data_IF_709557675144
#
_entry.id   IF_709557675144
#
_cell.length_a   1.000
_cell.length_b   1.000
_cell.length_c   1.000
_cell.angle_alpha   90.00
_cell.angle_beta   90.00
_cell.angle_gamma   90.00
#
_symmetry.space_group_name_H-M   'P 1'
#
loop_
_entity.id
_entity.type
_entity.pdbx_description
1 polymer ?
#
# COMPACT_ATOMS: atom_id res chain seq x y z
N UNK A 1 -2.18 -8.17 -5.93
CA UNK A 1 -1.86 -7.09 -7.27
C UNK A 1 -2.16 -5.38 -7.18
N UNK A 2 -1.90 -4.80 -8.40
CA UNK A 2 -1.76 -2.96 -7.85
C UNK A 2 -3.25 -3.02 -7.83
N UNK A 3 -4.14 -3.45 -8.84
CA UNK A 3 -5.70 -3.08 -8.58
C UNK A 3 -5.91 -4.04 -7.00
N UNK A 4 -5.66 -4.63 -6.52
CA UNK A 4 -6.43 -5.31 -5.02
C UNK A 4 -5.51 -3.71 -4.00
N UNK A 5 -4.55 -3.41 -4.33
CA UNK A 5 -4.09 -2.59 -3.04
C UNK A 5 -4.15 -1.46 -3.40
N UNK A 6 -4.82 -0.58 -4.95
CA UNK A 6 -5.74 0.84 -4.94
C UNK A 6 -6.98 0.12 -3.97
N UNK A 7 -7.95 -1.35 -4.95
CA UNK A 7 -8.96 -0.83 -4.20
C UNK A 7 -8.78 -1.27 -2.41
N UNK A 8 -8.37 -1.14 -1.91
CA UNK A 8 -7.90 -1.30 -0.37
C UNK A 8 -8.15 0.25 0.35
N UNK A 9 -6.78 1.06 -0.50
CA UNK A 9 -7.04 1.93 -0.38
C UNK A 9 -8.41 3.17 -0.84
N UNK A 10 -8.90 3.14 -1.82
CA UNK A 10 -9.90 4.00 -1.76
C UNK A 10 -10.99 2.67 -0.71
N UNK A 11 -11.19 1.81 -0.35
CA UNK A 11 -11.90 1.35 1.23
C UNK A 11 -11.64 2.27 2.12
N UNK A 12 -10.44 2.17 2.38
CA UNK A 12 -9.84 3.21 3.58
C UNK A 12 -10.10 4.54 4.03
N UNK A 13 -10.02 5.08 2.24
CA UNK A 13 -10.71 6.56 2.05
C UNK A 13 -11.71 6.87 2.35
N UNK A 14 -12.71 5.94 2.19
CA UNK A 14 -14.09 5.93 2.10
C UNK A 14 -15.14 5.85 3.97
N UNK A 15 -13.75 5.19 4.21
CA UNK A 15 -14.23 5.14 5.77
C UNK A 15 -13.21 5.93 6.70
N UNK A 16 -12.72 6.60 6.29
CA UNK A 16 -11.77 7.36 7.03
C UNK A 16 -11.13 6.71 7.85
N UNK A 17 -10.05 5.59 7.39
CA UNK A 17 -9.62 4.85 7.57
C UNK A 17 -7.62 5.08 8.33
N UNK A 18 -7.36 5.91 7.06
CA UNK A 18 -6.08 6.50 7.25
C UNK A 18 -6.33 7.60 7.14
N UNK A 19 -5.64 8.65 7.43
CA UNK A 19 -5.82 10.16 6.63
C UNK A 19 -5.47 10.29 5.45
N UNK A 20 -5.88 11.14 4.98
CA UNK A 20 -6.20 11.77 3.38
C UNK A 20 -4.55 11.96 2.76
N UNK A 21 -3.84 12.65 3.65
CA UNK A 21 -2.24 12.49 3.35
C UNK A 21 -1.52 11.17 3.05
N UNK A 22 -2.12 10.37 3.89
CA UNK A 22 -1.13 8.77 3.95
C UNK A 22 -1.96 8.09 2.89
N UNK A 23 -3.16 8.24 2.30
CA UNK A 23 -3.60 7.37 1.29
C UNK A 23 -3.02 8.12 0.11
N UNK A 24 -2.83 9.74 -0.16
CA UNK A 24 -2.37 10.48 -1.34
C UNK A 24 -0.93 10.03 -2.25
N UNK A 25 -0.11 9.89 -0.73
CA UNK A 25 1.47 9.12 -0.32
C UNK A 25 1.56 8.03 -1.15
N UNK A 26 0.68 6.89 -0.57
CA UNK A 26 0.38 5.47 -0.87
C UNK A 26 0.09 5.53 -2.60
N UNK A 27 -1.04 6.37 -2.58
CA UNK A 27 -1.51 5.81 -3.86
C UNK A 27 -0.05 6.36 -5.14
N UNK A 28 0.47 7.50 -4.93
CA UNK A 28 1.35 7.89 -5.53
C UNK A 28 3.00 7.34 -5.79
N UNK A 29 3.34 5.99 -5.31
CA UNK A 29 4.12 5.16 -4.37
C UNK A 29 3.58 4.22 -5.02
N UNK A 30 2.41 3.80 -5.57
CA UNK A 30 1.95 2.88 -5.89
C UNK A 30 2.25 2.96 -7.49
N UNK A 31 1.45 4.12 -8.31
CA UNK A 31 2.26 4.22 -9.45
C UNK A 31 3.40 4.54 -9.96
N UNK A 32 4.12 4.86 -9.06
CA UNK A 32 5.36 4.82 -9.02
C UNK A 32 6.11 3.33 -9.18
N UNK A 33 5.92 2.42 -8.61
CA UNK A 33 5.91 1.00 -8.27
C UNK A 33 5.53 0.43 -9.63
N UNK A 34 4.71 0.96 -9.66
CA UNK A 34 4.02 -0.08 -10.61
C UNK A 34 4.67 0.48 -12.53
N UNK A 35 5.42 1.38 -12.42
CA UNK A 35 6.63 1.75 -13.86
C UNK A 35 7.82 1.29 -13.68
N UNK A 36 8.04 1.22 -12.48
CA UNK A 36 9.67 0.02 -11.96
C UNK A 36 9.08 -1.38 -12.70
N UNK A 37 10.21 -2.56 -12.48
CA UNK A 37 10.05 -3.63 -13.00
C UNK A 37 11.39 -4.26 -12.03
N UNK A 38 10.96 -5.85 -11.87
CA UNK A 38 12.03 -6.78 -11.13
C UNK A 38 12.51 -6.02 -9.62
N UNK A 39 13.80 -6.15 -9.47
CA UNK A 39 14.39 -5.95 -8.11
C UNK A 39 14.08 -4.49 -7.51
N UNK A 40 13.50 -3.43 -8.80
CA UNK A 40 13.60 -2.26 -8.12
C UNK A 40 12.14 -1.52 -7.75
N UNK A 41 11.44 -2.51 -8.32
CA UNK A 41 9.46 -2.78 -8.22
C UNK A 41 9.72 -3.09 -6.96
N UNK A 42 10.53 -4.83 -6.96
CA UNK A 42 9.90 -5.24 -5.32
C UNK A 42 10.63 -4.27 -3.87
N UNK A 43 11.66 -3.76 -4.58
CA UNK A 43 12.11 -2.75 -3.47
C UNK A 43 11.17 -1.21 -2.61
N UNK A 44 10.31 -1.26 -3.96
CA UNK A 44 9.61 0.22 -3.62
C UNK A 44 8.52 -0.19 -3.13
N UNK A 45 7.77 -1.34 -3.23
CA UNK A 45 6.36 -1.85 -2.93
C UNK A 45 7.32 -2.64 -1.27
N UNK A 46 7.63 -2.78 -1.08
CA UNK A 46 8.26 -3.62 0.40
C UNK A 46 8.89 -2.10 0.99
N UNK A 47 9.13 -1.03 0.62
CA UNK A 47 9.74 -0.39 1.55
C UNK A 47 8.16 0.78 1.77
N UNK A 48 6.85 0.44 0.43
CA UNK A 48 5.34 1.13 0.85
C UNK A 48 5.05 0.13 2.20
N UNK A 49 4.95 -0.96 1.84
CA UNK A 49 4.61 -1.85 2.80
C UNK A 49 4.65 -1.59 3.99
N UNK A 50 6.25 -1.65 4.62
CA UNK A 50 6.74 -0.99 5.72
C UNK A 50 6.07 0.09 6.13
N UNK A 51 5.69 1.76 5.44
CA UNK A 51 4.99 2.37 5.71
C UNK A 51 3.75 2.67 5.76
N UNK A 52 2.74 1.51 5.14
CA UNK A 52 1.51 1.34 5.20
C UNK A 52 1.39 0.68 6.79
N UNK A 53 2.56 -0.38 6.82
CA UNK A 53 2.44 -0.92 8.65
C UNK A 53 2.37 0.04 9.74
N UNK A 54 3.36 1.08 9.73
CA UNK A 54 3.62 2.22 10.55
C UNK A 54 2.28 2.79 10.55
N UNK A 55 1.99 3.51 9.42
CA UNK A 55 0.71 4.32 9.19
C UNK A 55 -0.31 3.77 9.30
N UNK A 56 -0.85 2.11 9.34
CA UNK A 56 -1.83 1.25 10.00
C UNK A 56 -1.86 0.66 11.34
N UNK A 57 -0.50 1.13 12.54
CA UNK A 57 -0.73 0.67 13.76
C UNK A 57 -1.29 1.70 14.48
N UNK A 58 -1.97 3.05 13.92
CA UNK A 58 -2.51 3.88 14.84
C UNK A 58 -4.36 4.63 13.52
N UNK A 59 -4.23 3.78 12.68
CA UNK A 59 -4.93 3.70 11.53
C UNK A 59 -6.82 3.22 12.75
N UNK A 60 -7.64 4.31 11.98
CA UNK A 60 -8.78 3.73 12.35
C UNK A 60 -9.49 2.63 12.11
N UNK A 61 -9.04 2.26 10.71
CA UNK A 61 -9.24 0.99 10.49
C UNK A 61 -8.09 0.09 10.16
N UNK A 62 -7.74 -0.17 11.48
CA UNK A 62 -6.29 -1.20 11.43
C UNK A 62 -6.29 -2.46 10.43
N UNK A 63 -7.45 -3.16 10.86
CA UNK A 63 -7.83 -4.37 10.00
C UNK A 63 -7.96 -4.18 8.22
N UNK A 64 -7.94 -3.38 8.38
CA UNK A 64 -7.82 -2.97 6.43
C UNK A 64 -6.70 -2.25 6.55
N UNK A 65 -5.92 -1.28 7.03
CA UNK A 65 -4.47 -1.02 6.64
C UNK A 65 -3.95 -2.41 7.11
N UNK A 66 -3.77 -3.27 7.73
CA UNK A 66 -2.79 -4.24 7.65
C UNK A 66 -3.30 -5.22 6.51
N UNK A 67 -4.46 -5.40 5.70
CA UNK A 67 -4.85 -6.30 4.35
C UNK A 67 -4.30 -5.33 3.59
N UNK A 68 -4.10 -3.99 3.48
CA UNK A 68 -3.58 -3.07 2.49
C UNK A 68 -1.94 -3.77 2.61
N UNK A 69 -1.17 -3.62 3.92
CA UNK A 69 0.08 -4.00 3.73
C UNK A 69 0.73 -5.61 3.41
N UNK A 70 -0.41 -6.06 3.59
CA UNK A 70 -0.29 -7.89 3.07
C UNK A 70 -0.01 -7.64 1.84
N UNK A 71 -1.03 -7.39 1.11
CA UNK A 71 -1.57 -7.32 0.18
C UNK A 71 -0.54 -6.30 -1.56
N UNK A 72 0.17 -5.26 -0.50
CA UNK A 72 1.55 -4.38 -1.26
C UNK A 72 2.74 -5.55 -1.18
N UNK A 73 2.58 -6.49 0.11
CA UNK A 73 4.14 -7.07 0.34
C UNK A 73 3.85 -8.39 -0.62
N UNK A 74 2.91 -9.12 -0.59
CA UNK A 74 2.64 -9.99 -1.86
C UNK A 74 2.51 -9.65 -2.98
N UNK A 75 2.42 -8.58 -3.44
CA UNK A 75 2.47 -7.92 -4.99
C UNK A 75 4.45 -7.68 -5.11
N UNK A 76 4.81 -7.47 -3.83
CA UNK A 76 6.60 -6.86 -3.80
C UNK A 76 6.67 -8.41 -4.26
N UNK A 77 6.81 -9.25 -3.19
CA UNK A 77 6.99 -11.21 -3.29
C UNK A 77 7.03 -11.40 -4.89
N UNK A 78 5.61 -11.46 -5.87
CA UNK A 78 5.54 -11.42 -6.72
C UNK A 78 6.67 -10.86 -7.84
N UNK A 79 7.11 -9.80 -7.84
CA UNK A 79 8.35 -9.20 -8.47
C UNK A 79 9.62 -9.98 -9.09
N UNK A 80 9.68 -11.40 -9.15
CA UNK A 80 10.51 -12.17 -9.01
C UNK A 80 12.20 -11.54 -10.11
#
# INVERSE_FOLDING_TARGET
SFALARAYLDQLARSNGLSSETIASARTALDGAERRSGAQRKTALTELAARITTAGSTARDQAKAKLLSTAIGDLANAQR
#
